data_IF_214108357598
#
_entry.id   IF_214108357598
#
_cell.length_a   1.000
_cell.length_b   1.000
_cell.length_c   1.000
_cell.angle_alpha   90.00
_cell.angle_beta   90.00
_cell.angle_gamma   90.00
#
_symmetry.space_group_name_H-M   'P 1'
#
loop_
_entity.id
_entity.type
_entity.pdbx_description
1 polymer ?
#
# COMPACT_ATOMS: atom_id res chain seq x y z
N UNK A 1 -28.46 -13.20 11.83
CA UNK A 1 -28.06 -13.72 13.20
C UNK A 1 -26.21 -14.43 13.48
N UNK A 2 -25.70 -13.70 13.61
CA UNK A 2 -24.43 -14.19 14.04
C UNK A 2 -24.13 -13.47 15.51
N UNK A 3 -23.50 -14.31 16.11
CA UNK A 3 -23.16 -14.38 17.60
C UNK A 3 -22.33 -14.47 18.03
N UNK A 4 -21.38 -13.70 19.03
CA UNK A 4 -19.93 -14.10 20.36
C UNK A 4 -19.02 -14.28 19.59
N UNK A 5 -17.87 -13.58 19.78
CA UNK A 5 -17.03 -13.14 21.17
C UNK A 5 -16.51 -13.83 22.03
N UNK A 6 -15.02 -14.04 22.29
CA UNK A 6 -13.68 -13.87 23.30
C UNK A 6 -12.59 -14.07 22.89
N UNK A 7 -12.22 -13.68 23.46
CA UNK A 7 -10.61 -13.18 24.91
C UNK A 7 -9.58 -14.35 24.02
N UNK A 8 -8.57 -13.96 23.75
CA UNK A 8 -6.89 -14.66 24.23
C UNK A 8 -6.28 -14.81 25.04
N UNK A 9 -6.13 -16.13 25.91
CA UNK A 9 -4.84 -15.82 26.52
C UNK A 9 -3.92 -16.34 25.96
N UNK A 10 -2.84 -15.74 26.22
CA UNK A 10 -1.61 -16.27 25.62
C UNK A 10 -0.55 -16.45 26.79
N UNK A 11 -0.12 -18.28 26.16
CA UNK A 11 0.61 -18.50 27.65
C UNK A 11 2.14 -18.46 26.75
N UNK A 12 3.11 -17.73 27.20
CA UNK A 12 4.36 -18.01 27.60
C UNK A 12 4.89 -19.25 27.26
N UNK A 13 5.96 -19.50 26.61
CA UNK A 13 7.07 -20.66 26.75
C UNK A 13 8.62 -20.29 26.44
N UNK A 14 9.06 -20.31 27.44
CA UNK A 14 10.82 -19.93 27.11
C UNK A 14 11.59 -21.38 27.61
N UNK A 15 11.99 -21.54 26.67
CA UNK A 15 13.09 -22.61 26.75
C UNK A 15 14.23 -22.43 25.96
N UNK A 16 15.52 -22.08 26.64
CA UNK A 16 16.89 -21.88 25.82
C UNK A 16 17.56 -22.98 26.07
N UNK A 17 18.66 -22.83 25.06
CA UNK A 17 20.06 -23.56 25.39
C UNK A 17 20.94 -23.41 24.29
N UNK A 18 22.29 -22.90 24.69
CA UNK A 18 23.46 -22.83 23.91
C UNK A 18 23.99 -23.20 23.41
N UNK A 19 24.93 -23.61 22.38
CA UNK A 19 25.76 -24.41 21.79
C UNK A 19 26.64 -23.84 20.27
N UNK A 20 28.03 -24.17 19.62
CA UNK A 20 28.35 -23.68 18.76
C UNK A 20 28.42 -24.30 17.83
N UNK A 21 28.47 -24.53 16.68
CA UNK A 21 29.23 -25.24 15.09
C UNK A 21 28.73 -24.73 13.99
N UNK A 22 30.22 -23.92 13.71
CA UNK A 22 30.68 -24.25 12.12
C UNK A 22 29.43 -23.77 10.85
N UNK A 23 30.29 -23.09 10.39
CA UNK A 23 30.45 -22.16 9.13
C UNK A 23 30.03 -22.85 7.42
N UNK A 24 29.28 -21.95 6.81
CA UNK A 24 28.49 -21.93 5.24
C UNK A 24 27.06 -22.18 5.40
N UNK A 25 26.04 -20.74 5.08
CA UNK A 25 25.14 -20.50 3.73
C UNK A 25 25.22 -18.84 3.87
N UNK A 26 26.01 -18.43 2.57
CA UNK A 26 25.78 -17.45 1.67
C UNK A 26 24.63 -17.96 1.00
N UNK A 27 23.34 -17.52 0.95
CA UNK A 27 23.12 -16.80 -0.13
C UNK A 27 21.35 -16.05 0.05
N UNK A 28 21.53 -14.28 -0.61
CA UNK A 28 19.81 -14.33 -0.09
C UNK A 28 19.43 -12.52 0.57
N UNK A 29 19.95 -12.26 0.83
CA UNK A 29 19.69 -10.43 1.19
C UNK A 29 20.58 -9.52 0.38
N UNK A 30 19.42 -8.61 0.16
CA UNK A 30 20.26 -7.32 -1.03
C UNK A 30 21.39 -7.00 -0.39
N UNK A 31 22.74 -6.89 -1.24
CA UNK A 31 24.03 -6.46 -0.80
C UNK A 31 23.79 -4.73 -0.49
N UNK A 32 22.57 -4.01 -0.46
CA UNK A 32 22.55 -2.47 -1.15
C UNK A 32 22.60 -1.48 0.21
N UNK A 33 22.16 -2.49 1.20
CA UNK A 33 21.67 -0.90 2.76
C UNK A 33 22.64 -1.86 3.72
N UNK A 34 23.70 -2.81 3.51
CA UNK A 34 24.79 -2.90 5.20
C UNK A 34 25.74 -2.05 4.40
N UNK A 35 26.33 -1.78 2.93
CA UNK A 35 27.52 -1.06 2.58
C UNK A 35 27.09 0.47 3.27
N UNK A 36 26.12 0.89 3.35
CA UNK A 36 26.41 2.32 3.41
C UNK A 36 27.06 2.54 4.60
N UNK A 37 25.93 1.70 6.37
CA UNK A 37 26.40 1.84 7.29
C UNK A 37 27.93 1.19 7.51
N UNK A 38 28.57 0.35 6.70
CA UNK A 38 29.68 -0.11 7.36
C UNK A 38 30.70 1.01 6.81
N UNK A 39 30.57 1.72 5.63
CA UNK A 39 31.73 2.44 4.98
C UNK A 39 31.49 3.81 5.74
N UNK A 40 30.27 3.97 6.67
CA UNK A 40 30.19 5.60 7.32
C UNK A 40 31.10 5.02 8.93
N UNK A 41 30.54 3.82 9.84
CA UNK A 41 31.32 3.42 10.63
C UNK A 41 32.57 3.20 10.85
N UNK A 42 33.16 2.82 9.84
CA UNK A 42 34.78 2.31 9.81
C UNK A 42 35.53 3.30 9.50
N UNK A 43 35.15 5.00 9.70
CA UNK A 43 35.94 6.06 9.91
C UNK A 43 35.96 6.56 10.90
N UNK A 44 36.23 6.28 11.84
CA UNK A 44 36.17 6.87 13.35
C UNK A 44 36.78 5.84 14.33
N UNK A 45 37.43 4.90 14.19
CA UNK A 45 38.38 3.89 14.11
C UNK A 45 39.59 3.42 13.52
N UNK A 46 40.66 4.16 13.25
CA UNK A 46 42.27 3.83 12.74
C UNK A 46 42.89 4.73 11.95
N UNK A 47 43.54 5.42 12.43
CA UNK A 47 44.52 6.39 11.79
C UNK A 47 45.70 4.81 11.23
N UNK A 48 46.16 5.13 9.71
CA UNK A 48 47.29 4.89 9.29
C UNK A 48 46.69 3.22 8.42
N UNK A 49 46.71 4.64 7.12
CA UNK A 49 46.52 3.86 5.78
C UNK A 49 47.10 4.97 4.71
N UNK A 50 47.76 4.87 3.66
CA UNK A 50 48.05 5.95 2.57
C UNK A 50 46.70 6.34 1.79
N UNK A 51 46.66 7.72 1.52
CA UNK A 51 45.84 8.55 1.12
C UNK A 51 45.33 7.65 0.18
N UNK A 52 44.00 7.36 -0.12
CA UNK A 52 43.16 7.85 -1.66
C UNK A 52 42.32 9.04 -1.02
N UNK A 53 42.97 9.57 -1.46
CA UNK A 53 41.84 10.84 -1.50
C UNK A 53 40.59 10.76 -2.64
N UNK A 54 39.33 10.58 -1.73
CA UNK A 54 38.16 10.74 -2.40
C UNK A 54 37.80 11.83 -2.46
N UNK A 55 38.26 12.71 -3.63
CA UNK A 55 37.64 14.10 -4.31
C UNK A 55 36.16 14.41 -3.41
N UNK A 56 35.96 15.01 -3.79
CA UNK A 56 34.81 15.97 -3.68
C UNK A 56 33.38 15.26 -4.69
N UNK A 57 34.23 15.23 -5.84
CA UNK A 57 33.89 14.93 -6.97
C UNK A 57 32.93 13.38 -7.32
N UNK A 58 33.99 12.95 -6.49
CA UNK A 58 32.94 11.40 -6.25
C UNK A 58 32.01 10.91 -5.20
N UNK A 59 31.76 12.06 -4.14
CA UNK A 59 31.04 12.20 -3.57
C UNK A 59 29.06 12.94 -4.37
N UNK A 60 29.58 13.80 -4.85
CA UNK A 60 28.57 14.26 -5.75
C UNK A 60 27.83 13.52 -6.70
N UNK A 61 28.45 12.86 -7.03
CA UNK A 61 28.37 11.86 -8.35
C UNK A 61 27.47 10.30 -7.37
N UNK A 62 28.00 10.32 -6.48
CA UNK A 62 27.26 8.94 -5.87
C UNK A 62 25.97 9.68 -5.60
N UNK A 63 25.78 11.10 -4.89
CA UNK A 63 24.55 11.65 -4.15
C UNK A 63 23.73 12.46 -5.52
N UNK A 64 24.17 12.49 -6.51
CA UNK A 64 23.19 12.07 -7.47
C UNK A 64 22.82 11.08 -8.24
N UNK A 65 23.37 10.18 -8.14
CA UNK A 65 23.00 9.13 -8.79
C UNK A 65 21.75 8.62 -7.51
N UNK A 66 22.03 8.62 -6.01
CA UNK A 66 20.91 8.39 -5.40
C UNK A 66 19.92 8.71 -5.60
N UNK A 67 20.06 10.27 -5.77
CA UNK A 67 18.76 11.40 -5.73
C UNK A 67 17.71 11.21 -6.82
N UNK A 68 18.81 10.43 -8.69
CA UNK A 68 17.98 10.13 -9.28
C UNK A 68 17.28 8.32 -8.87
N UNK A 69 17.91 7.38 -8.73
CA UNK A 69 16.91 5.98 -8.01
C UNK A 69 15.32 6.62 -6.89
N UNK A 70 15.75 7.69 -6.31
CA UNK A 70 15.04 7.85 -5.16
C UNK A 70 13.68 8.60 -6.29
N UNK A 71 13.75 9.27 -6.69
CA UNK A 71 13.02 10.15 -7.68
C UNK A 71 12.17 9.42 -8.73
N UNK A 72 12.10 8.27 -8.82
CA UNK A 72 11.90 7.15 -10.02
C UNK A 72 11.02 6.40 -9.02
N UNK A 73 10.92 6.16 -7.62
CA UNK A 73 10.43 5.64 -6.83
C UNK A 73 9.57 5.96 -5.81
N UNK A 74 9.03 7.68 -6.14
CA UNK A 74 8.17 7.85 -5.12
C UNK A 74 7.65 8.98 -5.64
N UNK A 75 6.84 8.88 -6.86
CA UNK A 75 5.94 9.64 -7.67
C UNK A 75 4.50 9.14 -7.40
N UNK A 76 4.09 9.03 -6.11
CA UNK A 76 2.21 8.88 -5.82
C UNK A 76 1.83 9.39 -6.53
N UNK A 77 0.77 8.51 -7.57
CA UNK A 77 -0.14 9.76 -8.02
C UNK A 77 -1.10 10.13 -7.71
N UNK A 78 -1.08 11.51 -8.44
CA UNK A 78 -2.07 12.07 -7.92
C UNK A 78 -3.71 11.52 -7.51
N UNK A 79 -4.24 10.49 -8.80
CA UNK A 79 -5.41 9.96 -8.60
C UNK A 79 -5.21 8.65 -8.50
N UNK A 80 -6.06 7.95 -7.88
CA UNK A 80 -6.33 6.33 -7.73
C UNK A 80 -7.99 5.69 -8.58
N UNK A 81 -7.65 4.34 -8.75
CA UNK A 81 -8.83 4.28 -9.11
C UNK A 81 -9.05 2.70 -8.01
N UNK A 82 -10.20 2.76 -7.52
CA UNK A 82 -10.29 1.96 -6.41
C UNK A 82 -11.57 1.31 -6.92
N UNK A 83 -11.14 0.11 -6.29
CA UNK A 83 -12.36 -1.76 -6.61
C UNK A 83 -12.83 -1.75 -5.22
N UNK A 84 -13.95 -1.85 -5.17
CA UNK A 84 -14.37 -2.40 -3.91
C UNK A 84 -15.62 -3.72 -4.52
N UNK A 85 -15.80 -5.24 -4.08
CA UNK A 85 -16.64 -5.90 -4.09
C UNK A 85 -17.95 -5.83 -3.39
N UNK A 86 -19.24 -6.19 -4.02
CA UNK A 86 -20.40 -5.40 -2.80
C UNK A 86 -20.95 -7.15 -3.22
N UNK A 87 -21.84 -7.60 -2.17
CA UNK A 87 -22.68 -8.87 -2.47
C UNK A 87 -23.91 -8.41 -3.61
N UNK A 88 -24.39 -7.02 -4.43
CA UNK A 88 -25.44 -7.02 -5.09
C UNK A 88 -25.25 -5.90 -5.45
N UNK A 89 -25.46 -5.56 -6.89
CA UNK A 89 -25.93 -4.30 -7.42
C UNK A 89 -26.89 -3.24 -6.66
N UNK A 90 -27.32 -3.34 -6.14
CA UNK A 90 -28.45 -2.43 -5.50
C UNK A 90 -27.39 -2.13 -3.88
N UNK A 91 -26.71 -3.13 -3.09
CA UNK A 91 -25.60 -1.85 -2.38
C UNK A 91 -24.76 -1.62 -3.00
N UNK A 92 -24.07 -1.89 -4.25
CA UNK A 92 -23.17 -0.73 -5.09
C UNK A 92 -23.83 0.55 -5.68
N UNK A 93 -24.84 0.33 -6.39
CA UNK A 93 -25.79 1.92 -6.62
C UNK A 93 -25.21 3.04 -5.05
N UNK A 94 -25.89 1.87 -3.81
CA UNK A 94 -26.56 3.02 -2.92
C UNK A 94 -25.37 3.28 -2.76
N UNK A 95 -24.18 2.75 -2.25
CA UNK A 95 -22.91 3.09 -1.80
C UNK A 95 -21.85 4.36 -2.69
N UNK A 96 -21.94 3.75 -4.28
CA UNK A 96 -21.53 4.84 -5.16
C UNK A 96 -22.39 6.12 -5.36
N UNK A 97 -23.80 6.19 -4.97
CA UNK A 97 -24.02 7.47 -5.07
C UNK A 97 -24.00 8.07 -3.80
N UNK A 98 -23.56 7.75 -2.65
CA UNK A 98 -23.17 7.92 -1.70
C UNK A 98 -21.92 8.65 -1.74
N UNK A 99 -20.96 8.08 -2.07
CA UNK A 99 -19.53 8.26 -2.58
C UNK A 99 -19.04 9.21 -3.37
N UNK A 100 -19.82 9.87 -4.54
CA UNK A 100 -19.94 10.85 -5.34
C UNK A 100 -20.72 11.57 -4.29
N UNK A 101 -21.78 11.65 -3.71
CA UNK A 101 -22.52 13.11 -3.56
C UNK A 101 -21.66 13.42 -2.39
N UNK A 102 -20.90 12.81 -1.55
CA UNK A 102 -20.19 13.13 -0.83
C UNK A 102 -18.64 13.93 -0.91
N UNK A 103 -18.69 13.89 -2.16
CA UNK A 103 -17.23 13.96 -2.96
C UNK A 103 -16.20 13.35 -2.76
N UNK A 104 -16.57 12.17 -2.11
CA UNK A 104 -14.89 10.87 -1.99
C UNK A 104 -14.51 10.79 -3.13
N UNK A 105 -15.55 10.33 -4.21
CA UNK A 105 -15.15 9.97 -5.71
C UNK A 105 -15.71 10.77 -6.68
N UNK A 106 -15.10 11.10 -7.87
CA UNK A 106 -15.71 11.70 -8.95
C UNK A 106 -16.91 10.86 -9.72
N UNK A 107 -16.59 9.42 -9.87
CA UNK A 107 -16.94 8.71 -10.47
C UNK A 107 -17.32 7.35 -10.06
N UNK A 108 -17.96 6.39 -9.90
CA UNK A 108 -17.79 4.83 -10.41
C UNK A 108 -18.75 4.09 -11.57
N UNK A 109 -18.24 2.96 -11.96
CA UNK A 109 -18.33 2.20 -12.96
C UNK A 109 -18.91 0.64 -11.67
N UNK A 110 -20.14 0.36 -11.99
CA UNK A 110 -20.50 -1.01 -11.27
C UNK A 110 -20.80 -2.00 -12.64
N UNK A 111 -19.98 -3.02 -12.53
CA UNK A 111 -19.70 -4.28 -13.08
C UNK A 111 -20.23 -5.24 -12.23
N UNK A 112 -22.00 -5.99 -13.05
CA UNK A 112 -23.01 -6.54 -12.15
C UNK A 112 -22.49 -7.85 -12.47
N UNK A 113 -22.59 -8.99 -11.87
CA UNK A 113 -22.35 -10.44 -11.85
C UNK A 113 -21.12 -10.85 -12.18
N UNK A 114 -20.27 -10.25 -10.53
CA UNK A 114 -19.29 -11.00 -10.74
C UNK A 114 -19.26 -12.16 -9.99
N UNK A 115 -18.18 -13.43 -10.10
CA UNK A 115 -18.14 -14.47 -9.37
C UNK A 115 -17.09 -14.27 -8.82
N UNK A 116 -16.73 -14.56 -7.25
CA UNK A 116 -16.13 -14.06 -6.37
C UNK A 116 -15.57 -15.49 -5.77
N UNK A 117 -14.26 -15.80 -6.13
CA UNK A 117 -14.23 -17.40 -5.25
C UNK A 117 -12.62 -17.15 -4.46
N UNK A 118 -12.60 -17.51 -3.47
CA UNK A 118 -12.09 -17.62 -2.30
C UNK A 118 -11.91 -18.58 -1.43
N UNK A 119 -10.86 -19.25 -0.42
CA UNK A 119 -10.79 -20.14 0.52
C UNK A 119 -11.77 -19.01 1.87
N UNK A 120 -12.63 -20.16 2.31
CA UNK A 120 -13.28 -19.86 3.73
C UNK A 120 -12.96 -21.16 5.20
N UNK A 121 -12.35 -21.26 5.52
CA UNK A 121 -12.94 -22.42 6.37
C UNK A 121 -11.83 -23.84 6.28
N UNK A 122 -11.00 -23.16 4.98
CA UNK A 122 -10.26 -24.80 4.49
C UNK A 122 -11.60 -25.46 3.34
N UNK A 123 -12.16 -24.09 2.67
CA UNK A 123 -13.26 -24.48 1.84
C UNK A 123 -13.45 -23.71 0.64
N UNK A 124 -13.17 -23.79 -0.61
CA UNK A 124 -13.17 -22.62 -1.46
C UNK A 124 -14.95 -23.00 -2.19
N UNK A 125 -14.99 -21.67 -1.60
CA UNK A 125 -16.71 -20.56 -1.75
C UNK A 125 -16.32 -19.83 -3.06
N UNK A 126 -18.05 -19.78 -3.63
CA UNK A 126 -18.07 -19.00 -4.85
C UNK A 126 -19.26 -18.13 -4.61
N UNK A 127 -19.23 -16.83 -4.52
CA UNK A 127 -20.08 -15.99 -4.45
C UNK A 127 -20.70 -14.89 -5.45
N UNK A 128 -21.54 -14.43 -5.86
CA UNK A 128 -21.82 -13.88 -6.69
C UNK A 128 -22.34 -12.31 -6.15
N UNK A 129 -21.38 -11.52 -6.83
CA UNK A 129 -21.29 -10.21 -6.35
C UNK A 129 -21.37 -8.93 -7.04
N UNK A 130 -21.12 -7.69 -7.10
CA UNK A 130 -20.83 -6.65 -7.99
C UNK A 130 -19.15 -5.81 -7.42
N UNK A 131 -18.84 -6.20 -8.62
CA UNK A 131 -17.51 -5.36 -8.69
C UNK A 131 -17.59 -3.40 -8.77
N UNK A 132 -17.73 -2.61 -8.06
CA UNK A 132 -17.28 -1.50 -7.61
C UNK A 132 -16.18 -0.52 -8.66
N UNK A 133 -15.71 0.16 -9.68
CA UNK A 133 -14.37 0.64 -9.87
C UNK A 133 -14.38 2.18 -10.10
N UNK A 134 -14.08 2.72 -8.84
CA UNK A 134 -14.15 4.41 -8.49
C UNK A 134 -12.90 4.95 -9.06
N UNK A 135 -12.91 6.73 -9.54
CA UNK A 135 -12.28 7.24 -9.62
C UNK A 135 -11.75 8.60 -8.96
N UNK A 136 -10.92 8.48 -7.78
CA UNK A 136 -10.94 9.48 -7.06
C UNK A 136 -9.48 10.24 -6.66
N UNK A 137 -9.15 11.25 -6.01
CA UNK A 137 -7.74 11.71 -5.55
C UNK A 137 -7.08 10.74 -4.63
N UNK A 138 -5.90 10.06 -4.71
CA UNK A 138 -4.94 9.26 -4.02
C UNK A 138 -5.20 9.93 -2.76
N UNK A 139 -4.90 10.88 -2.42
CA UNK A 139 -5.57 11.20 -0.81
C UNK A 139 -6.52 11.24 0.04
N UNK A 140 -7.77 11.04 -0.59
CA UNK A 140 -9.33 10.47 -0.60
C UNK A 140 -9.45 8.76 -0.25
N UNK A 141 -8.51 7.89 -0.40
CA UNK A 141 -8.38 6.75 -0.60
C UNK A 141 -9.19 6.60 0.62
N UNK A 142 -8.17 6.73 2.12
CA UNK A 142 -8.73 6.71 3.31
C UNK A 142 -10.28 7.31 3.72
N UNK A 143 -10.88 8.26 3.41
CA UNK A 143 -11.86 8.26 3.71
C UNK A 143 -12.53 7.91 2.79
N UNK A 144 -12.64 7.88 1.72
CA UNK A 144 -13.63 6.61 0.76
C UNK A 144 -13.39 4.89 1.76
N UNK A 145 -12.73 4.73 1.70
CA UNK A 145 -12.35 3.11 2.73
C UNK A 145 -13.21 3.15 3.40
N UNK A 146 -13.33 4.33 4.81
CA UNK A 146 -13.94 4.66 5.69
C UNK A 146 -15.19 4.91 5.85
N UNK A 147 -15.77 5.22 4.42
CA UNK A 147 -17.14 5.75 3.98
C UNK A 147 -17.96 4.52 3.95
N UNK A 148 -16.67 3.35 2.81
CA UNK A 148 -17.26 2.11 2.56
C UNK A 148 -17.13 0.86 3.33
N UNK A 149 -16.49 1.18 4.34
CA UNK A 149 -16.64 0.57 5.83
C UNK A 149 -17.85 0.70 6.72
N UNK A 150 -18.17 1.74 6.69
CA UNK A 150 -19.70 2.13 7.16
C UNK A 150 -21.20 2.29 6.67
N UNK A 151 -20.85 1.81 5.89
CA UNK A 151 -22.00 1.32 4.25
C UNK A 151 -22.12 0.21 4.49
N UNK A 152 -21.25 -0.79 4.32
CA UNK A 152 -21.22 -2.12 4.02
C UNK A 152 -21.67 -3.35 4.35
N UNK A 153 -22.21 -4.05 4.38
CA UNK A 153 -23.16 -5.13 4.58
C UNK A 153 -21.83 -6.92 5.39
N UNK A 154 -20.45 -6.42 4.50
CA UNK A 154 -19.41 -7.11 5.25
C UNK A 154 -18.53 -6.49 6.45
N UNK A 155 -18.41 -7.59 7.42
CA UNK A 155 -17.57 -6.81 8.30
C UNK A 155 -15.76 -6.47 7.50
N UNK A 156 -15.50 -7.08 6.64
CA UNK A 156 -14.28 -6.62 6.08
C UNK A 156 -14.63 -7.21 4.69
N UNK A 157 -14.68 -5.99 4.41
CA UNK A 157 -14.92 -5.10 3.22
C UNK A 157 -13.40 -4.72 2.10
N UNK A 158 -13.87 -5.69 0.89
CA UNK A 158 -12.68 -5.59 0.12
C UNK A 158 -12.17 -4.16 -0.16
N UNK A 159 -11.30 -3.22 -0.54
CA UNK A 159 -11.13 -1.68 -1.07
C UNK A 159 -9.56 -1.41 -1.07
N UNK A 160 -9.49 -1.45 -2.51
CA UNK A 160 -8.16 -1.78 -2.98
C UNK A 160 -7.65 -0.77 -3.58
N UNK A 161 -6.81 0.02 -4.27
CA UNK A 161 -6.37 1.40 -4.45
C UNK A 161 -5.39 1.00 -5.53
N UNK A 162 -5.54 1.46 -7.25
CA UNK A 162 -4.60 0.90 -7.92
C UNK A 162 -3.79 2.85 -8.66
N UNK A 163 -3.17 2.55 -8.39
CA UNK A 163 -2.44 4.17 -8.82
C UNK A 163 -2.91 4.66 -10.82
N UNK A 164 -2.94 5.97 -10.74
CA UNK A 164 -3.42 6.15 -12.00
C UNK A 164 -2.45 7.16 -12.41
N UNK A 165 -1.42 6.51 -13.15
CA UNK A 165 -0.26 6.87 -13.61
C UNK A 165 -0.10 7.77 -15.25
N UNK A 166 -1.15 7.84 -15.87
CA UNK A 166 -1.44 8.21 -16.85
C UNK A 166 -3.11 8.16 -17.55
N UNK A 167 -2.90 9.15 -18.70
CA UNK A 167 -4.77 9.71 -18.86
C UNK A 167 -5.02 10.50 -19.81
N UNK A 168 -6.16 10.63 -19.91
CA UNK A 168 -6.51 12.31 -20.53
C UNK A 168 -6.31 13.41 -20.03
N UNK A 169 -5.49 14.57 -19.54
CA UNK A 169 -5.78 15.79 -18.83
C UNK A 169 -6.77 16.00 -18.27
N UNK A 170 -7.89 16.49 -19.55
CA UNK A 170 -8.79 16.82 -19.03
C UNK A 170 -9.79 16.24 -17.86
N UNK A 171 -9.42 14.68 -18.71
CA UNK A 171 -10.52 14.09 -17.45
C UNK A 171 -9.42 13.69 -16.29
N UNK A 172 -8.14 13.74 -15.97
CA UNK A 172 -7.74 14.15 -14.78
C UNK A 172 -8.14 14.98 -14.12
N UNK A 173 -7.98 16.48 -14.69
CA UNK A 173 -8.46 17.25 -13.94
C UNK A 173 -9.83 17.91 -13.59
N UNK A 174 -10.74 16.88 -14.24
CA UNK A 174 -11.67 16.73 -14.16
C UNK A 174 -12.62 16.20 -12.34
N UNK A 175 -11.42 15.33 -12.30
CA UNK A 175 -11.90 14.56 -11.20
C UNK A 175 -10.81 15.02 -10.10
N UNK A 176 -10.12 16.41 -10.29
CA UNK A 176 -9.43 17.30 -9.43
C UNK A 176 -10.59 18.10 -9.01
N UNK A 177 -11.32 18.90 -9.88
CA UNK A 177 -11.87 19.55 -9.72
C UNK A 177 -13.89 19.29 -9.00
N UNK A 178 -14.09 18.06 -9.13
CA UNK A 178 -14.87 17.68 -8.26
C UNK A 178 -14.70 16.87 -6.71
N UNK A 179 -13.92 16.24 -6.70
CA UNK A 179 -13.56 15.98 -5.34
C UNK A 179 -12.09 16.64 -4.64
N UNK A 180 -12.50 17.56 -4.05
CA UNK A 180 -11.98 18.55 -2.94
C UNK A 180 -10.61 18.11 -2.40
N UNK A 181 -9.99 18.47 -2.07
CA UNK A 181 -8.26 17.68 -1.51
C UNK A 181 -8.23 17.60 0.10
N UNK A 182 -8.26 16.72 0.56
CA UNK A 182 -8.63 16.11 1.87
C UNK A 182 -7.31 17.62 2.60
N UNK A 183 -8.82 18.22 3.49
CA UNK A 183 -8.26 19.43 4.77
C UNK A 183 -7.64 18.15 5.89
N UNK A 184 -6.10 19.24 5.99
CA UNK A 184 -5.38 18.61 7.03
C UNK A 184 -5.55 19.80 7.99
N UNK A 185 -6.39 18.98 8.91
CA UNK A 185 -6.25 19.95 9.77
C UNK A 185 -5.49 19.13 11.32
#
# INVERSE_FOLDING_TARGET
MLPIGRTFFLSAFILGYGGVWSLYSLYSKPLCQTLSKALLMSMSRHADFPSIRVTRRTYCIASEIMSSEINATNQSSQYSAVYVTTPNEDVAKKIAHGLVKEKLAACANIIPKVTSIYEWENKINEDSEALMMMKTRTSKVDELTAYVKANHPYQVCEVIAVPITNGNDAYLKWISDVVPEKKIN
#
